data_IF_328629715343
#
_entry.id   IF_328629715343
#
_cell.length_a   1.000
_cell.length_b   1.000
_cell.length_c   1.000
_cell.angle_alpha   90.00
_cell.angle_beta   90.00
_cell.angle_gamma   90.00
#
_symmetry.space_group_name_H-M   'P 1'
#
loop_
_entity.id
_entity.type
_entity.pdbx_description
1 polymer ?
#
# COMPACT_ATOMS: atom_id res chain seq x y z
N UNK A 1 -11.93 30.02 2.44
CA UNK A 1 -11.23 29.64 2.93
C UNK A 1 -10.38 29.70 3.88
N UNK A 2 -10.19 29.22 5.30
CA UNK A 2 -9.62 29.43 6.30
C UNK A 2 -8.11 29.76 6.34
N UNK A 3 -7.50 30.90 5.96
CA UNK A 3 -5.75 30.88 5.86
C UNK A 3 -4.99 29.97 6.45
N UNK A 4 -5.19 29.69 7.68
CA UNK A 4 -4.22 28.76 8.72
C UNK A 4 -4.74 27.40 7.96
N UNK A 5 -5.77 26.68 7.78
CA UNK A 5 -6.32 25.43 7.10
C UNK A 5 -5.19 25.25 5.65
N UNK A 6 -4.94 25.94 4.64
CA UNK A 6 -4.27 26.11 3.46
C UNK A 6 -2.88 26.20 3.96
N UNK A 7 -1.98 27.16 4.75
CA UNK A 7 -0.76 27.33 5.14
C UNK A 7 -0.24 25.77 5.32
N UNK A 8 -1.14 25.09 6.53
CA UNK A 8 -0.85 23.75 6.88
C UNK A 8 -0.75 23.02 6.13
N UNK A 9 -1.92 22.63 5.51
CA UNK A 9 -1.85 21.80 3.99
C UNK A 9 -0.68 21.99 3.13
N UNK A 10 -0.54 23.01 2.65
CA UNK A 10 0.84 24.08 2.12
C UNK A 10 2.18 22.91 2.39
N UNK A 11 2.57 23.41 3.80
CA UNK A 11 3.71 23.47 3.83
C UNK A 11 4.01 21.74 4.22
N UNK A 12 2.47 20.89 4.62
CA UNK A 12 2.62 19.51 4.51
C UNK A 12 2.87 18.55 3.29
N UNK A 13 2.47 19.68 2.32
CA UNK A 13 2.37 18.75 0.98
C UNK A 13 4.12 19.20 0.38
N UNK A 14 4.67 20.70 0.33
CA UNK A 14 5.70 20.79 0.00
C UNK A 14 7.19 20.24 0.77
N UNK A 15 6.31 19.20 1.92
CA UNK A 15 7.39 18.68 2.70
C UNK A 15 7.29 17.34 2.43
N UNK A 16 6.03 17.32 1.28
CA UNK A 16 5.83 15.30 0.90
C UNK A 16 5.56 14.69 2.55
N UNK A 17 4.54 15.29 2.96
CA UNK A 17 4.40 14.59 4.08
C UNK A 17 3.21 13.20 4.26
N UNK A 18 3.58 12.48 5.05
CA UNK A 18 2.40 11.74 4.73
C UNK A 18 1.02 11.69 5.67
N UNK A 19 1.17 12.46 6.56
CA UNK A 19 0.09 12.33 7.41
C UNK A 19 0.26 14.01 8.23
N UNK A 20 -0.45 14.71 8.85
CA UNK A 20 -0.77 15.68 9.35
C UNK A 20 -1.34 15.63 10.86
N UNK A 21 -0.76 15.37 11.97
CA UNK A 21 -1.18 15.30 13.19
C UNK A 21 -2.08 16.80 13.75
N UNK A 22 -2.67 16.79 14.38
CA UNK A 22 -3.72 17.68 15.06
C UNK A 22 -3.80 17.49 16.56
N UNK A 23 -3.35 17.32 17.81
CA UNK A 23 -3.29 16.99 18.56
C UNK A 23 -3.63 17.73 19.88
N UNK A 24 -4.37 17.56 20.75
CA UNK A 24 -4.65 18.19 22.05
C UNK A 24 -3.17 18.59 22.77
N UNK A 25 -2.84 19.61 23.38
CA UNK A 25 -1.80 19.87 24.69
C UNK A 25 -2.46 20.51 25.79
N UNK A 26 -1.84 20.63 27.04
CA UNK A 26 -2.13 21.07 27.92
C UNK A 26 -2.83 22.61 27.84
N UNK A 27 -2.35 23.43 27.05
CA UNK A 27 -2.56 24.88 26.62
C UNK A 27 -3.51 25.12 25.31
N UNK A 28 -3.58 23.97 24.28
CA UNK A 28 -4.73 24.27 23.04
C UNK A 28 -4.09 23.27 22.40
N UNK A 29 -3.34 23.17 20.71
CA UNK A 29 -3.41 22.18 19.96
C UNK A 29 -1.55 22.20 19.39
N UNK A 30 -1.18 20.98 18.79
CA UNK A 30 0.11 20.86 18.39
C UNK A 30 -0.29 20.33 17.05
N UNK A 31 0.47 20.92 16.06
CA UNK A 31 0.50 20.81 14.95
C UNK A 31 1.48 19.88 14.03
N UNK A 32 1.88 18.39 14.29
CA UNK A 32 2.84 17.79 13.44
C UNK A 32 2.77 17.59 12.02
N UNK A 33 4.02 16.88 11.57
CA UNK A 33 3.77 16.33 10.57
C UNK A 33 4.46 14.88 10.07
N UNK A 34 4.57 13.56 9.21
CA UNK A 34 5.38 12.99 9.51
C UNK A 34 5.94 13.05 8.03
N UNK A 35 7.38 12.66 7.88
CA UNK A 35 8.00 12.98 6.58
C UNK A 35 8.94 11.46 7.09
N UNK A 36 9.16 11.46 5.62
CA UNK A 36 10.84 10.54 5.47
C UNK A 36 11.68 10.46 6.47
N UNK A 37 11.81 11.72 6.99
CA UNK A 37 12.78 11.81 8.00
C UNK A 37 12.05 11.43 9.28
N UNK A 38 10.79 11.70 9.70
CA UNK A 38 10.43 11.39 10.58
C UNK A 38 8.73 11.85 11.03
N UNK A 39 8.84 12.36 12.42
CA UNK A 39 7.59 13.05 12.96
C UNK A 39 8.44 14.54 13.28
N UNK A 40 7.60 15.94 12.75
CA UNK A 40 8.41 17.01 12.56
C UNK A 40 7.14 17.57 13.77
N UNK A 41 6.93 18.40 14.71
CA UNK A 41 6.32 19.58 15.23
C UNK A 41 6.74 21.01 14.23
N UNK A 42 5.37 21.47 13.65
CA UNK A 42 5.49 22.67 12.28
C UNK A 42 4.57 23.82 13.19
N UNK A 43 4.00 23.68 13.97
CA UNK A 43 3.21 24.61 14.79
C UNK A 43 2.24 24.53 16.27
N UNK A 44 2.21 25.28 16.78
CA UNK A 44 1.17 25.14 17.71
C UNK A 44 0.22 26.15 17.68
N UNK A 45 -1.20 26.09 18.24
CA UNK A 45 -2.30 26.64 18.42
C UNK A 45 -3.12 26.93 19.51
N UNK A 46 -3.84 28.11 19.85
CA UNK A 46 -4.31 28.13 21.02
C UNK A 46 -5.30 26.88 20.97
N UNK A 47 -6.37 27.01 22.37
CA UNK A 47 -7.85 26.36 21.61
C UNK A 47 -8.54 26.73 21.06
N UNK A 48 -9.11 27.94 20.53
CA UNK A 48 -9.99 28.48 20.26
C UNK A 48 -9.32 28.16 18.04
N UNK A 49 -8.28 28.34 17.94
CA UNK A 49 -7.50 27.81 16.81
C UNK A 49 -7.24 26.70 16.48
N UNK A 50 -7.10 25.34 17.14
CA UNK A 50 -7.20 23.94 16.98
C UNK A 50 -8.70 23.32 16.69
N UNK A 51 -9.28 24.22 16.98
CA UNK A 51 -11.40 23.76 17.31
C UNK A 51 -11.95 24.51 15.78
N UNK A 52 -11.50 25.97 15.88
CA UNK A 52 -11.63 26.10 14.12
C UNK A 52 -10.80 25.17 13.37
N UNK A 53 -9.72 25.19 13.09
CA UNK A 53 -8.82 24.10 12.32
C UNK A 53 -9.77 22.74 12.48
N UNK A 54 -9.89 22.41 13.03
CA UNK A 54 -10.76 20.98 13.55
C UNK A 54 -12.41 20.94 12.43
N UNK A 55 -12.72 22.20 13.00
CA UNK A 55 -14.46 22.24 12.50
C UNK A 55 -14.18 22.21 10.82
N UNK A 56 -13.51 23.35 10.42
CA UNK A 56 -12.57 23.14 8.67
C UNK A 56 -12.53 22.10 8.57
N UNK A 57 -11.67 20.92 9.04
CA UNK A 57 -11.70 19.72 8.62
C UNK A 57 -12.75 18.73 8.47
N UNK A 58 -13.54 18.88 9.11
CA UNK A 58 -14.49 18.42 9.63
C UNK A 58 -15.14 18.91 8.45
N UNK A 59 -16.06 19.83 8.01
CA UNK A 59 -16.89 20.21 7.51
C UNK A 59 -16.23 19.73 5.70
N UNK A 60 -15.53 19.81 5.62
CA UNK A 60 -14.29 19.58 3.92
C UNK A 60 -14.70 18.18 3.62
N UNK A 61 -14.53 17.32 4.83
CA UNK A 61 -14.36 16.04 5.19
C UNK A 61 -15.60 15.16 5.15
N UNK A 62 -16.81 15.81 5.01
CA UNK A 62 -18.40 15.61 5.51
C UNK A 62 -18.70 15.08 6.74
N UNK A 63 -17.73 15.24 7.70
CA UNK A 63 -17.59 14.68 8.99
C UNK A 63 -18.85 15.74 9.66
N UNK A 64 -19.41 14.92 10.95
CA UNK A 64 -20.69 15.81 11.87
C UNK A 64 -19.48 16.65 12.77
N UNK A 65 -19.44 17.63 12.74
CA UNK A 65 -18.63 18.94 13.91
C UNK A 65 -19.52 19.14 14.82
N UNK A 66 -20.67 18.53 15.36
CA UNK A 66 -21.13 18.46 16.19
C UNK A 66 -20.78 17.65 17.36
N UNK A 67 -20.43 16.10 16.56
CA UNK A 67 -19.80 14.69 17.07
C UNK A 67 -18.21 15.37 17.81
N UNK A 68 -17.68 14.73 18.78
CA UNK A 68 -16.88 15.37 19.02
C UNK A 68 -15.61 14.30 20.05
N UNK A 69 -16.66 13.36 20.60
CA UNK A 69 -16.49 11.77 21.43
C UNK A 69 -16.30 10.88 20.74
N UNK A 70 -17.20 10.47 19.67
CA UNK A 70 -16.83 9.58 18.87
C UNK A 70 -15.85 9.42 17.70
N UNK A 71 -15.27 8.25 17.33
CA UNK A 71 -14.57 8.35 16.17
C UNK A 71 -15.22 8.59 14.83
N UNK A 72 -14.54 9.09 13.88
CA UNK A 72 -15.35 9.85 12.46
C UNK A 72 -13.99 9.75 11.56
N UNK A 73 -14.96 9.17 10.57
CA UNK A 73 -13.71 8.74 9.13
C UNK A 73 -14.40 10.03 7.99
N UNK A 74 -13.28 10.59 7.78
CA UNK A 74 -13.78 11.50 6.04
C UNK A 74 -13.39 11.56 5.25
N UNK A 75 -13.64 11.93 3.97
CA UNK A 75 -12.22 12.26 2.88
C UNK A 75 -12.62 13.33 2.09
N UNK A 76 -11.18 13.83 1.75
CA UNK A 76 -11.62 15.43 0.62
C UNK A 76 -10.84 15.42 -0.16
N UNK A 77 -10.44 15.65 -1.50
CA UNK A 77 -9.89 15.66 -2.60
C UNK A 77 -9.54 17.31 -2.99
N UNK A 78 -8.23 17.60 -2.85
CA UNK A 78 -7.49 19.06 -3.11
C UNK A 78 -6.98 18.64 -4.50
N UNK A 79 -6.58 19.99 -5.26
CA UNK A 79 -5.97 20.13 -6.12
C UNK A 79 -4.54 21.15 -5.54
N UNK A 80 -3.57 20.38 -6.12
CA UNK A 80 -1.94 21.36 -5.09
C UNK A 80 -1.29 21.60 -6.64
N UNK A 81 -0.44 22.60 -7.02
CA UNK A 81 -0.07 22.55 -8.23
C UNK A 81 -0.64 21.62 -9.77
N UNK A 82 -1.49 21.86 -9.89
CA UNK A 82 -2.20 21.08 -10.85
C UNK A 82 -2.33 19.82 -10.47
N UNK A 83 -2.02 19.46 -9.27
CA UNK A 83 -1.98 17.41 -8.99
C UNK A 83 -2.87 17.08 -8.01
N UNK A 84 -3.90 16.13 -8.15
CA UNK A 84 -5.01 16.04 -7.28
C UNK A 84 -4.07 15.28 -5.76
N UNK A 85 -4.81 15.75 -4.47
CA UNK A 85 -4.23 14.80 -3.63
C UNK A 85 -5.52 14.45 -3.12
N UNK A 86 -5.65 13.67 -2.43
CA UNK A 86 -6.62 12.49 -1.81
C UNK A 86 -6.14 12.92 0.08
N UNK A 87 -7.31 13.53 0.56
CA UNK A 87 -6.80 13.65 2.16
C UNK A 87 -8.36 12.38 2.68
N UNK A 88 -7.84 11.75 3.66
CA UNK A 88 -8.37 10.83 4.26
C UNK A 88 -8.35 11.25 5.99
N UNK A 89 -9.50 11.64 6.62
CA UNK A 89 -9.78 12.15 7.89
C UNK A 89 -9.96 11.15 8.96
N UNK A 90 -9.28 11.25 10.39
CA UNK A 90 -9.43 10.27 11.18
C UNK A 90 -9.87 11.54 12.29
N UNK A 91 -11.05 11.75 13.13
CA UNK A 91 -11.11 11.84 13.85
C UNK A 91 -11.73 11.30 15.39
N UNK A 92 -11.11 11.46 16.80
CA UNK A 92 -11.61 10.77 17.96
C UNK A 92 -11.25 12.01 18.92
N UNK A 93 -12.48 11.66 19.88
CA UNK A 93 -12.42 12.37 21.20
C UNK A 93 -11.52 11.94 22.18
N UNK A 94 -10.51 12.43 22.76
CA UNK A 94 -9.42 12.37 23.75
C UNK A 94 -10.20 12.00 25.24
N UNK A 95 -9.40 11.69 25.70
CA UNK A 95 -9.93 11.06 27.52
C UNK A 95 -10.56 12.64 28.07
N UNK A 96 -9.29 13.85 28.05
CA UNK A 96 -9.45 15.17 28.48
C UNK A 96 -10.78 15.75 27.92
N UNK A 97 -11.26 15.18 26.95
CA UNK A 97 -12.69 15.93 26.36
C UNK A 97 -12.18 16.48 25.07
N UNK A 98 -10.98 16.76 25.16
CA UNK A 98 -10.69 17.53 23.54
C UNK A 98 -10.98 16.64 22.28
N UNK A 99 -11.12 17.02 21.17
CA UNK A 99 -11.07 16.54 20.23
C UNK A 99 -9.21 16.31 19.21
N UNK A 100 -9.24 15.11 18.44
CA UNK A 100 -7.89 14.72 18.25
C UNK A 100 -8.05 14.64 16.22
N UNK A 101 -7.73 15.05 15.16
CA UNK A 101 -7.66 14.74 14.08
C UNK A 101 -6.58 14.84 13.18
N UNK A 102 -5.83 13.25 12.87
CA UNK A 102 -5.13 12.88 11.52
C UNK A 102 -5.36 13.64 10.16
N UNK A 103 -4.79 13.90 9.59
CA UNK A 103 -5.26 13.38 8.11
C UNK A 103 -3.96 13.41 7.13
N UNK A 104 -4.73 11.83 6.59
CA UNK A 104 -3.81 11.50 5.51
C UNK A 104 -3.50 11.81 4.25
N UNK A 105 -2.11 12.37 3.69
CA UNK A 105 -2.08 12.66 2.16
C UNK A 105 -1.81 11.25 1.63
N UNK A 106 -2.97 10.99 0.79
CA UNK A 106 -3.07 10.29 -0.19
C UNK A 106 -2.20 10.82 -1.52
N UNK A 107 -0.89 11.04 -2.02
CA UNK A 107 -0.60 11.55 -3.21
C UNK A 107 -0.66 10.43 -4.13
N UNK A 108 -1.21 10.90 -5.85
CA UNK A 108 -1.17 10.19 -6.77
C UNK A 108 0.10 9.73 -6.78
N UNK A 109 0.44 8.52 -7.82
CA UNK A 109 1.60 8.00 -8.27
C UNK A 109 2.79 8.67 -8.39
N UNK A 110 3.77 7.65 -7.15
CA UNK A 110 5.29 8.42 -8.06
C UNK A 110 5.78 7.01 -8.91
N UNK A 111 6.67 7.90 -9.79
CA UNK A 111 7.52 6.79 -10.23
C UNK A 111 8.03 5.99 -9.19
N UNK A 112 8.04 4.57 -9.43
CA UNK A 112 9.25 3.65 -8.32
C UNK A 112 10.42 3.58 -8.69
N UNK A 113 11.43 3.65 -8.05
CA UNK A 113 12.75 3.73 -8.23
C UNK A 113 12.63 2.04 -8.44
N UNK A 114 13.23 0.87 -9.15
CA UNK A 114 14.20 -0.01 -8.73
C UNK A 114 15.93 -0.37 -9.05
N UNK A 115 16.14 -1.32 -8.08
CA UNK A 115 17.72 -1.40 -8.52
C UNK A 115 17.69 -2.18 -10.03
N UNK A 116 16.96 -3.08 -10.28
CA UNK A 116 16.99 -4.08 -10.86
C UNK A 116 15.78 -3.81 -12.19
N UNK A 117 15.72 -3.02 -12.60
CA UNK A 117 14.91 -2.52 -13.96
C UNK A 117 13.56 -4.28 -14.48
N UNK A 118 14.78 -4.64 -14.62
CA UNK A 118 14.66 -6.56 -15.39
C UNK A 118 13.88 -6.91 -15.11
N UNK A 119 13.44 -6.69 -13.69
CA UNK A 119 12.69 -7.65 -12.29
C UNK A 119 11.17 -7.55 -12.93
N UNK A 120 11.37 -5.60 -12.54
CA UNK A 120 9.87 -4.94 -13.01
C UNK A 120 9.17 -5.24 -14.37
N UNK A 121 10.28 -5.80 -15.16
CA UNK A 121 9.56 -6.19 -16.41
C UNK A 121 9.73 -7.54 -16.83
N UNK A 122 10.05 -8.46 -15.87
CA UNK A 122 9.73 -9.82 -15.83
C UNK A 122 8.03 -10.02 -15.28
N UNK A 123 8.15 -9.24 -13.75
CA UNK A 123 6.55 -9.63 -13.91
C UNK A 123 5.85 -9.24 -14.50
N UNK A 124 5.96 -7.86 -15.17
CA UNK A 124 5.03 -7.15 -16.52
C UNK A 124 5.13 -8.44 -17.49
N UNK A 125 5.75 -8.81 -17.90
CA UNK A 125 5.39 -9.80 -18.95
C UNK A 125 4.63 -10.98 -17.55
N UNK A 126 5.11 -11.55 -17.07
CA UNK A 126 4.19 -12.57 -16.56
C UNK A 126 2.47 -12.17 -16.47
N UNK A 127 2.32 -10.63 -16.23
CA UNK A 127 0.68 -10.38 -16.59
C UNK A 127 0.24 -10.96 -17.45
N UNK A 128 0.63 -10.95 -18.52
CA UNK A 128 0.25 -11.76 -19.84
C UNK A 128 -0.41 -13.16 -19.69
N UNK A 129 -0.29 -13.51 -18.54
CA UNK A 129 -0.91 -15.31 -18.20
C UNK A 129 -2.21 -14.66 -17.44
N UNK A 130 -2.88 -15.22 -17.56
CA UNK A 130 -3.87 -15.01 -16.29
C UNK A 130 -3.90 -15.86 -15.15
N UNK A 131 -4.22 -15.35 -13.59
CA UNK A 131 -4.28 -15.99 -12.73
C UNK A 131 -3.96 -14.74 -11.82
N UNK A 132 -3.08 -15.77 -10.74
CA UNK A 132 -2.42 -14.79 -9.53
C UNK A 132 -1.15 -14.59 -9.12
N UNK A 133 -0.34 -13.18 -9.27
CA UNK A 133 0.78 -12.83 -8.92
C UNK A 133 0.27 -12.13 -7.63
N UNK A 134 1.51 -12.50 -6.44
CA UNK A 134 1.57 -12.49 -5.23
C UNK A 134 2.75 -11.20 -4.42
N UNK A 135 2.61 -10.41 -4.09
CA UNK A 135 3.41 -9.40 -3.92
C UNK A 135 3.84 -9.45 -2.58
N UNK A 136 5.06 -9.87 -1.56
CA UNK A 136 5.10 -9.89 -0.38
C UNK A 136 6.10 -9.30 0.29
N UNK A 137 6.01 -8.50 1.58
CA UNK A 137 6.99 -7.81 2.04
C UNK A 137 6.62 -7.32 3.39
N UNK A 138 7.47 -6.27 3.85
CA UNK A 138 7.15 -5.77 5.38
C UNK A 138 6.02 -4.51 5.02
N UNK A 139 5.67 -3.72 5.74
CA UNK A 139 4.69 -2.51 5.66
C UNK A 139 5.97 -1.83 4.92
N UNK A 140 5.87 -0.85 4.30
CA UNK A 140 6.25 0.15 3.81
C UNK A 140 7.54 -0.24 2.46
N UNK A 141 7.00 -1.56 2.31
CA UNK A 141 7.94 -2.46 0.76
C UNK A 141 8.37 -1.71 -0.38
N UNK A 142 7.15 -1.26 -0.57
CA UNK A 142 6.65 -0.34 -2.16
C UNK A 142 5.63 -1.67 -2.49
N UNK A 143 5.08 -2.28 -2.01
CA UNK A 143 3.89 -3.38 -2.51
C UNK A 143 2.74 -3.03 -2.98
N UNK A 144 1.75 -1.87 -2.90
CA UNK A 144 0.80 -1.07 -3.10
C UNK A 144 1.47 -0.24 -4.42
N UNK A 145 2.38 0.18 -4.23
CA UNK A 145 3.35 1.39 -5.07
C UNK A 145 3.30 0.76 -6.30
N UNK A 146 4.09 -0.82 -6.41
CA UNK A 146 4.59 -1.68 -7.57
C UNK A 146 3.43 -2.23 -8.30
N UNK A 147 2.28 -2.72 -7.42
CA UNK A 147 1.28 -3.22 -7.63
C UNK A 147 0.26 -2.34 -8.40
N UNK A 148 0.23 -0.95 -8.20
CA UNK A 148 -0.51 -0.23 -9.01
C UNK A 148 0.51 0.70 -10.08
N UNK A 149 1.50 0.31 -10.15
CA UNK A 149 2.25 1.12 -11.56
C UNK A 149 2.31 -0.09 -12.57
N UNK A 150 2.52 -1.38 -12.25
CA UNK A 150 2.44 -2.50 -13.02
C UNK A 150 0.65 -2.58 -13.43
N UNK A 151 -0.54 -2.67 -12.53
CA UNK A 151 -1.54 -2.40 -13.00
C UNK A 151 -2.09 -1.28 -14.23
N UNK A 152 -1.40 0.20 -14.27
CA UNK A 152 -1.43 1.03 -14.94
C UNK A 152 -0.80 1.03 -16.32
N UNK A 153 0.90 0.46 -16.30
CA UNK A 153 1.32 0.02 -17.74
C UNK A 153 0.33 -0.75 -18.61
N UNK A 154 -0.34 -1.92 -17.82
CA UNK A 154 -0.69 -3.24 -18.27
C UNK A 154 -2.52 -3.12 -18.79
N UNK A 155 -2.31 -1.89 -17.91
CA UNK A 155 -4.16 -1.58 -17.87
C UNK A 155 -5.07 -0.78 -18.84
N UNK A 156 -4.03 -0.01 -19.57
CA UNK A 156 -4.86 0.58 -21.16
C UNK A 156 -5.57 -0.22 -21.82
N UNK A 157 -6.72 0.55 -21.86
CA UNK A 157 -8.25 -0.25 -22.50
C UNK A 157 -8.60 -1.07 -21.67
N UNK A 158 -8.23 -1.57 -20.13
CA UNK A 158 -8.87 -2.46 -19.23
C UNK A 158 -9.91 -2.09 -17.83
N UNK A 159 -10.66 -2.87 -17.92
CA UNK A 159 -11.21 -2.60 -16.33
C UNK A 159 -10.34 -2.83 -15.61
N UNK A 160 -9.78 -2.07 -14.35
CA UNK A 160 -8.89 -2.00 -13.18
C UNK A 160 -9.91 -1.89 -12.31
N UNK A 161 -10.19 -3.03 -11.22
CA UNK A 161 -10.55 -2.62 -10.60
C UNK A 161 -9.84 -2.84 -9.19
N UNK A 162 -9.86 -2.14 -8.05
CA UNK A 162 -9.74 -2.43 -6.74
C UNK A 162 -10.35 -2.62 -5.48
N UNK A 163 -9.86 -3.66 -4.51
CA UNK A 163 -10.51 -3.90 -3.41
C UNK A 163 -9.38 -3.26 -1.86
N UNK A 164 -9.80 -2.72 -1.13
CA UNK A 164 -8.97 -1.90 0.14
C UNK A 164 -9.38 -1.86 0.90
N UNK A 165 -7.83 -2.00 1.99
CA UNK A 165 -8.62 -1.77 3.52
C UNK A 165 -7.31 -1.02 4.12
N UNK A 166 -7.36 -0.17 4.04
CA UNK A 166 -7.39 1.23 3.36
C UNK A 166 -6.98 1.65 1.76
N UNK A 167 -7.63 2.44 0.71
CA UNK A 167 -6.87 3.20 -0.12
C UNK A 167 -5.57 3.68 0.24
N UNK A 168 -4.81 2.96 -0.51
CA UNK A 168 -3.58 3.90 0.23
C UNK A 168 -2.64 4.58 -1.45
N UNK A 169 -2.84 4.75 -2.34
CA UNK A 169 -2.56 5.31 -4.03
C UNK A 169 -4.01 5.82 -4.58
N UNK A 170 -3.62 6.60 -5.39
CA UNK A 170 -5.10 7.01 -6.10
C UNK A 170 -4.91 7.12 -7.88
N UNK A 171 -5.54 6.15 -7.85
CA UNK A 171 -5.41 6.42 -9.80
C UNK A 171 -6.94 6.08 -10.20
N UNK A 172 -7.17 7.40 -11.14
CA UNK A 172 -8.28 7.87 -11.63
C UNK A 172 -9.24 6.94 -12.88
N UNK A 173 -8.20 6.12 -13.78
CA UNK A 173 -8.11 5.21 -14.29
C UNK A 173 -8.89 4.00 -13.76
N UNK A 174 -8.83 4.00 -12.51
CA UNK A 174 -9.04 2.78 -11.25
C UNK A 174 -10.74 2.85 -11.34
N UNK A 175 -11.38 1.78 -11.02
CA UNK A 175 -12.73 1.58 -10.24
C UNK A 175 -12.02 1.13 -8.87
N UNK A 176 -11.45 1.94 -8.12
CA UNK A 176 -11.20 1.93 -6.69
C UNK A 176 -12.30 2.06 -5.54
N UNK A 177 -11.82 0.35 -4.65
CA UNK A 177 -13.14 0.44 -3.80
C UNK A 177 -12.76 0.34 -2.22
N UNK A 178 -13.42 0.66 -1.02
CA UNK A 178 -12.39 0.29 -0.06
C UNK A 178 -13.48 -0.42 0.75
N UNK A 179 -13.22 -0.68 1.80
CA UNK A 179 -13.88 -1.78 3.15
C UNK A 179 -14.49 -0.78 3.86
N UNK A 180 -15.80 -0.54 4.35
CA UNK A 180 -16.56 -0.11 4.84
C UNK A 180 -17.48 -0.58 6.31
N UNK A 181 -16.68 -1.14 7.25
CA UNK A 181 -17.50 -1.99 8.40
C UNK A 181 -18.70 -1.01 8.70
N UNK A 182 -18.44 0.59 8.93
CA UNK A 182 -19.93 1.04 9.73
C UNK A 182 -20.64 1.23 8.61
N UNK A 183 -20.67 0.99 7.41
CA UNK A 183 -21.54 0.87 6.65
C UNK A 183 -21.75 -0.75 6.23
N UNK A 184 -21.30 -1.82 7.09
CA UNK A 184 -21.39 -3.21 6.89
C UNK A 184 -20.98 -3.84 5.35
N UNK A 185 -19.95 -2.77 5.00
CA UNK A 185 -19.60 -3.43 3.40
C UNK A 185 -18.08 -4.15 3.96
N UNK A 186 -18.04 -5.47 3.65
CA UNK A 186 -16.90 -5.79 3.85
C UNK A 186 -15.95 -6.18 2.72
N UNK A 187 -14.73 -6.84 3.00
CA UNK A 187 -13.89 -7.46 1.99
C UNK A 187 -14.30 -8.53 0.92
N UNK A 188 -15.25 -9.32 1.63
CA UNK A 188 -15.73 -10.27 0.72
C UNK A 188 -16.77 -10.08 0.15
N UNK A 189 -17.99 -9.04 0.39
CA UNK A 189 -18.41 -7.94 -0.13
C UNK A 189 -18.13 -7.31 -1.53
N UNK A 190 -17.30 -6.78 -1.57
CA UNK A 190 -16.78 -5.85 -2.47
C UNK A 190 -15.85 -6.84 -3.61
N UNK A 191 -15.16 -8.11 -2.99
CA UNK A 191 -14.98 -8.75 -4.22
C UNK A 191 -16.01 -9.67 -4.49
N UNK A 192 -17.13 -10.08 -3.99
CA UNK A 192 -18.59 -10.53 -4.83
C UNK A 192 -19.04 -9.49 -5.76
N UNK A 193 -19.07 -8.22 -5.22
CA UNK A 193 -19.59 -7.31 -6.05
C UNK A 193 -18.43 -7.04 -7.58
N UNK A 194 -17.04 -7.09 -7.40
CA UNK A 194 -16.29 -7.13 -8.01
C UNK A 194 -15.86 -8.53 -9.47
N UNK A 195 -16.20 -9.35 -9.02
CA UNK A 195 -16.88 -10.36 -10.01
C UNK A 195 -17.62 -9.96 -10.56
N UNK A 196 -19.16 -9.37 -10.45
CA UNK A 196 -20.01 -9.16 -11.19
C UNK A 196 -19.76 -7.72 -12.09
N UNK A 197 -18.87 -6.79 -11.44
CA UNK A 197 -18.44 -6.18 -12.89
C UNK A 197 -17.33 -6.29 -13.60
N UNK A 198 -16.99 -7.92 -14.01
CA UNK A 198 -16.27 -8.06 -14.80
C UNK A 198 -15.20 -7.57 -14.99
N UNK A 199 -13.72 -7.13 -13.84
CA UNK A 199 -12.79 -6.15 -14.38
C UNK A 199 -11.44 -7.18 -15.29
N UNK A 200 -10.93 -6.65 -15.78
CA UNK A 200 -9.74 -7.33 -16.73
C UNK A 200 -8.50 -7.74 -15.63
N UNK A 201 -8.82 -6.70 -15.04
CA UNK A 201 -7.45 -7.11 -13.53
C UNK A 201 -8.17 -6.74 -11.95
N UNK A 202 -7.82 -7.36 -11.48
CA UNK A 202 -8.73 -7.32 -9.81
C UNK A 202 -7.23 -6.83 -9.05
N UNK A 203 -7.12 -5.81 -8.37
CA UNK A 203 -6.31 -5.94 -7.11
C UNK A 203 -6.91 -5.69 -6.55
N UNK A 204 -6.34 -6.83 -5.20
CA UNK A 204 -6.69 -7.42 -3.76
C UNK A 204 -5.44 -6.47 -3.00
N UNK A 205 -5.65 -5.54 -1.95
CA UNK A 205 -5.11 -4.46 -1.39
C UNK A 205 -4.06 -5.24 -0.64
N UNK A 206 -4.80 -6.46 0.25
CA UNK A 206 -3.82 -7.11 0.61
C UNK A 206 -5.02 -8.39 1.17
N UNK A 207 -3.98 -10.27 1.42
CA UNK A 207 -4.66 -11.28 1.71
C UNK A 207 -4.20 -11.48 3.40
N UNK A 208 -5.30 -11.33 4.23
CA UNK A 208 -4.88 -11.14 5.56
C UNK A 208 -5.50 -12.91 6.29
N UNK A 209 -6.94 -12.93 5.52
CA UNK A 209 -7.43 -14.22 6.40
C UNK A 209 -7.96 -15.25 4.79
N UNK A 210 -8.40 -16.69 5.53
CA UNK A 210 -8.56 -17.84 4.73
C UNK A 210 -9.69 -17.48 3.51
N UNK A 211 -10.97 -16.60 4.40
CA UNK A 211 -11.85 -16.22 3.19
C UNK A 211 -11.34 -15.32 1.54
N UNK A 212 -10.84 -14.24 2.49
CA UNK A 212 -10.23 -13.51 0.85
C UNK A 212 -9.26 -14.43 0.48
N UNK A 213 -8.34 -15.32 1.08
CA UNK A 213 -7.52 -16.07 -0.17
C UNK A 213 -8.22 -16.75 -0.71
N UNK A 214 -9.40 -17.85 -0.77
CA UNK A 214 -10.13 -18.64 -1.36
C UNK A 214 -10.68 -17.69 -2.25
N UNK A 215 -11.33 -16.28 -1.93
CA UNK A 215 -11.67 -15.85 -3.13
C UNK A 215 -11.13 -15.40 -4.14
N UNK A 216 -9.62 -14.95 -3.48
CA UNK A 216 -8.71 -14.33 -4.30
C UNK A 216 -8.29 -15.75 -5.60
N UNK A 217 -8.29 -17.17 -4.97
CA UNK A 217 -7.65 -18.22 -5.58
C UNK A 217 -9.04 -18.69 -6.81
N UNK A 218 -10.29 -18.31 -6.44
CA UNK A 218 -11.35 -19.01 -7.20
C UNK A 218 -11.09 -17.41 -8.51
N UNK A 219 -11.40 -16.22 -8.18
CA UNK A 219 -11.19 -15.00 -9.07
C UNK A 219 -9.90 -15.69 -9.92
N UNK A 220 -8.29 -15.83 -9.55
CA UNK A 220 -7.68 -16.32 -10.54
C UNK A 220 -8.06 -17.56 -11.38
N UNK A 221 -8.52 -18.66 -10.79
CA UNK A 221 -9.43 -19.84 -11.38
C UNK A 221 -10.02 -19.67 -12.95
N UNK A 222 -10.82 -18.50 -12.31
CA UNK A 222 -12.21 -18.12 -13.24
C UNK A 222 -11.39 -17.48 -14.44
N UNK A 223 -9.88 -17.04 -14.03
CA UNK A 223 -9.63 -16.27 -15.84
C UNK A 223 -9.19 -15.04 -15.30
N UNK A 224 -9.62 -14.90 -14.35
CA UNK A 224 -9.05 -12.86 -14.29
C UNK A 224 -7.75 -12.95 -14.09
N UNK A 225 -6.93 -11.79 -14.62
CA UNK A 225 -5.43 -11.30 -13.26
C UNK A 225 -5.99 -10.75 -12.40
N UNK A 226 -5.30 -11.41 -11.44
CA UNK A 226 -5.26 -10.80 -9.70
C UNK A 226 -3.68 -10.94 -9.13
N UNK A 227 -4.26 -9.74 -8.90
CA UNK A 227 -2.32 -8.94 -8.63
C UNK A 227 -2.93 -8.72 -6.84
N UNK A 228 -2.10 -9.21 -6.14
CA UNK A 228 -2.33 -9.26 -4.35
C UNK A 228 -1.37 -9.31 -3.80
N UNK A 229 -1.33 -8.43 -2.40
CA UNK A 229 -0.19 -8.38 -1.42
C UNK A 229 -0.52 -9.26 -0.19
N UNK A 230 0.89 -9.77 0.20
CA UNK A 230 0.60 -10.59 1.28
C UNK A 230 1.50 -10.44 2.35
N UNK A 231 1.76 -10.45 3.56
CA UNK A 231 2.76 -9.93 4.53
C UNK A 231 3.54 -11.28 4.84
N UNK A 232 4.61 -11.46 4.35
CA UNK A 232 5.97 -12.95 4.12
C UNK A 232 7.18 -12.34 4.28
N UNK A 233 7.96 -12.95 4.67
CA UNK A 233 9.29 -12.53 4.50
C UNK A 233 10.41 -13.44 3.43
N UNK A 234 9.87 -13.90 2.69
CA UNK A 234 10.46 -14.05 1.42
C UNK A 234 9.29 -14.90 0.48
N UNK A 235 9.90 -14.82 -0.94
CA UNK A 235 8.92 -15.68 -1.93
C UNK A 235 8.30 -17.09 -1.60
N UNK A 236 9.32 -17.37 -1.14
CA UNK A 236 9.06 -18.95 -0.25
C UNK A 236 8.15 -18.99 1.24
N UNK A 237 8.20 -18.07 2.12
CA UNK A 237 7.26 -17.74 2.99
C UNK A 237 5.26 -17.45 1.81
N UNK A 238 5.68 -16.62 1.03
CA UNK A 238 4.09 -16.42 0.31
C UNK A 238 3.55 -17.79 0.04
N UNK A 239 4.46 -18.67 -0.66
CA UNK A 239 3.77 -19.75 -0.48
C UNK A 239 3.14 -20.35 0.57
N UNK A 240 4.11 -20.46 1.75
CA UNK A 240 3.55 -20.96 2.95
C UNK A 240 2.46 -20.46 3.63
N UNK A 241 2.38 -19.17 3.47
CA UNK A 241 1.01 -17.96 3.85
C UNK A 241 0.02 -18.44 3.53
N UNK A 242 0.16 -18.62 1.86
CA UNK A 242 -1.03 -19.23 1.28
C UNK A 242 -1.54 -20.63 1.67
N UNK A 243 -0.75 -21.36 2.27
CA UNK A 243 -1.38 -22.57 2.57
C UNK A 243 -2.03 -22.72 3.62
N UNK A 244 -0.98 -21.96 4.76
CA UNK A 244 -1.62 -21.69 6.25
C UNK A 244 -2.73 -20.91 5.99
N UNK A 245 -3.74 -19.99 4.74
CA UNK A 245 -4.30 -20.03 4.72
C UNK A 245 -5.75 -20.13 4.45
N UNK A 246 -5.36 -22.32 4.25
CA UNK A 246 -6.40 -23.17 4.08
C UNK A 246 -6.18 -23.10 2.28
N UNK A 247 -5.09 -22.62 1.45
CA UNK A 247 -5.20 -22.96 0.11
C UNK A 247 -4.33 -23.96 -0.39
N UNK A 248 -4.86 -24.81 -0.95
CA UNK A 248 -4.35 -26.35 -1.50
C UNK A 248 -3.18 -26.34 -2.49
N UNK A 249 -2.35 -26.76 -2.37
CA UNK A 249 -1.12 -27.15 -3.46
C UNK A 249 -1.76 -27.58 -4.98
N UNK A 250 -3.03 -28.36 -5.35
CA UNK A 250 -3.19 -27.83 -6.68
C UNK A 250 -4.15 -26.71 -6.63
N UNK A 251 -4.71 -26.08 -6.11
CA UNK A 251 -4.89 -24.77 -6.45
C UNK A 251 -3.49 -23.49 -6.63
N UNK A 252 -2.81 -23.71 -6.07
CA UNK A 252 -2.01 -22.90 -6.00
C UNK A 252 -0.94 -23.17 -7.27
N UNK A 253 -1.10 -24.07 -7.62
CA UNK A 253 -0.07 -25.06 -8.94
C UNK A 253 -1.01 -24.52 -9.96
N UNK A 254 -2.59 -23.95 -10.03
CA UNK A 254 -3.34 -24.35 -11.29
C UNK A 254 -3.32 -22.27 -11.72
N UNK A 255 -3.63 -21.67 -10.92
CA UNK A 255 -3.68 -20.33 -10.55
C UNK A 255 -2.34 -19.37 -10.44
N UNK A 256 -1.26 -19.90 -9.25
CA UNK A 256 -0.16 -19.45 -8.82
C UNK A 256 0.86 -18.94 -9.93
N UNK A 257 1.25 -17.53 -10.80
CA UNK A 257 1.67 -17.15 -11.86
C UNK A 257 2.83 -16.56 -11.18
N UNK A 258 2.88 -15.91 -10.40
CA UNK A 258 3.91 -15.19 -9.71
C UNK A 258 3.91 -14.92 -8.17
N UNK A 259 5.02 -15.18 -7.56
CA UNK A 259 5.19 -14.75 -6.36
C UNK A 259 6.61 -13.82 -6.53
N UNK A 260 6.39 -12.14 -5.52
CA UNK A 260 7.11 -11.29 -5.53
C UNK A 260 7.70 -10.73 -4.09
N UNK A 261 8.89 -11.06 -3.39
CA UNK A 261 9.21 -10.61 -1.94
C UNK A 261 10.26 -9.43 -2.54
N UNK A 262 9.41 -8.14 -1.84
CA UNK A 262 9.97 -6.81 -1.85
C UNK A 262 10.57 -6.08 -0.53
N UNK A 263 11.96 -5.56 -1.03
CA UNK A 263 12.16 -4.33 0.23
C UNK A 263 12.67 -2.98 -0.71
N UNK A 264 12.56 -1.79 0.08
CA UNK A 264 12.93 -0.88 -0.53
C UNK A 264 14.27 -0.37 0.58
N UNK A 265 15.45 -0.61 -0.26
CA UNK A 265 16.89 -0.19 0.08
C UNK A 265 17.11 1.12 -0.08
N UNK A 266 17.92 1.80 0.93
CA UNK A 266 18.72 3.17 0.58
C UNK A 266 19.81 2.72 -0.57
N UNK A 267 19.73 4.01 -1.38
CA UNK A 267 20.42 4.13 -2.35
C UNK A 267 22.04 4.31 -2.12
N UNK A 268 23.38 4.20 -2.28
CA UNK A 268 24.69 4.64 -2.00
C UNK A 268 24.61 6.19 -2.31
N UNK A 269 25.42 6.71 -1.20
CA UNK A 269 25.42 8.29 -1.75
C UNK A 269 24.16 9.41 -1.83
N UNK A 270 22.76 8.63 -1.95
CA UNK A 270 22.03 9.42 -2.30
C UNK A 270 21.00 9.18 -0.85
N UNK A 271 20.06 10.36 -0.71
CA UNK A 271 18.64 10.26 0.11
C UNK A 271 17.51 9.50 -0.39
N UNK A 272 17.75 8.58 -1.06
CA UNK A 272 16.86 8.03 -1.89
C UNK A 272 16.54 6.48 -1.59
N UNK A 273 15.56 5.82 -1.83
CA UNK A 273 15.39 4.29 -2.36
C UNK A 273 15.03 3.76 -3.32
N UNK A 274 15.32 2.74 -3.71
CA UNK A 274 14.73 1.68 -4.60
C UNK A 274 14.42 0.15 -4.12
N UNK A 275 13.74 0.08 -4.83
CA UNK A 275 13.15 -1.11 -4.57
C UNK A 275 13.77 -2.21 -4.73
N UNK A 276 14.38 -3.59 -4.72
CA UNK A 276 14.70 -4.54 -5.11
C UNK A 276 14.10 -6.00 -4.34
N UNK A 277 13.56 -6.81 -5.58
CA UNK A 277 12.34 -7.77 -5.71
C UNK A 277 13.47 -9.61 -5.83
N UNK A 278 12.85 -10.42 -4.68
CA UNK A 278 12.76 -11.47 -4.69
C UNK A 278 12.22 -12.78 -5.59
N UNK A 279 11.97 -13.07 -6.87
CA UNK A 279 10.98 -13.37 -7.88
C UNK A 279 10.85 -14.87 -8.10
N UNK A 280 9.35 -15.83 -7.36
CA UNK A 280 9.21 -17.40 -8.17
C UNK A 280 7.95 -17.17 -9.20
N UNK A 281 8.56 -17.96 -10.24
CA UNK A 281 7.44 -17.74 -11.73
C UNK A 281 8.08 -19.06 -12.31
N UNK A 282 7.37 -19.81 -13.16
CA UNK A 282 7.33 -21.03 -14.12
C UNK A 282 7.94 -22.09 -13.00
N UNK A 283 8.82 -23.00 -14.06
CA UNK A 283 9.03 -24.33 -13.50
C UNK A 283 9.44 -24.34 -12.18
N UNK A 284 10.12 -23.62 -11.36
CA UNK A 284 10.94 -22.91 -10.41
C UNK A 284 9.65 -23.16 -9.01
N UNK A 285 8.48 -22.35 -9.21
CA UNK A 285 7.24 -21.58 -8.57
C UNK A 285 6.53 -23.55 -8.51
N UNK A 286 6.38 -23.91 -9.48
CA UNK A 286 5.56 -25.03 -9.33
C UNK A 286 6.48 -26.52 -8.53
N UNK A 287 7.75 -26.23 -8.43
CA UNK A 287 8.41 -27.06 -7.85
C UNK A 287 8.56 -27.08 -6.62
N UNK A 288 8.38 -25.69 -6.13
CA UNK A 288 8.29 -25.23 -4.18
C UNK A 288 7.27 -25.21 -3.71
N UNK A 289 5.89 -25.02 -5.11
CA UNK A 289 4.64 -25.14 -4.56
C UNK A 289 4.62 -26.98 -4.26
N UNK A 290 5.47 -27.65 -5.57
CA UNK A 290 4.77 -29.52 -4.77
C UNK A 290 5.84 -29.77 -4.16
N UNK A 291 6.94 -29.64 -4.02
CA UNK A 291 7.89 -29.96 -2.93
C UNK A 291 8.63 -29.28 -2.30
N UNK A 292 8.27 -29.44 -0.45
CA UNK A 292 8.27 -28.55 0.34
C UNK A 292 10.04 -28.59 0.36
N UNK A 293 11.02 -29.73 0.25
CA UNK A 293 12.87 -29.78 0.50
C UNK A 293 12.85 -28.73 -1.10
N UNK A 294 12.43 -28.70 -1.90
CA UNK A 294 12.89 -28.04 -2.86
C UNK A 294 12.94 -26.37 -3.06
N UNK A 295 12.29 -26.09 -1.52
CA UNK A 295 11.99 -24.58 -1.52
C UNK A 295 13.33 -23.48 -1.69
N UNK A 296 13.84 -24.11 -1.52
CA UNK A 296 15.53 -23.31 -1.27
C UNK A 296 16.19 -22.67 -2.44
N UNK A 297 15.51 -23.22 -3.70
CA UNK A 297 15.96 -23.07 -4.80
C UNK A 297 15.15 -21.27 -5.17
N UNK A 298 14.52 -21.05 -4.43
CA UNK A 298 13.91 -19.97 -5.08
C UNK A 298 14.09 -18.42 -4.29
N UNK A 299 15.29 -18.15 -4.01
CA UNK A 299 16.35 -17.43 -3.71
C UNK A 299 17.31 -16.55 -4.31
N UNK A 300 16.92 -15.79 -4.84
CA UNK A 300 18.21 -14.62 -5.86
C UNK A 300 18.11 -13.31 -5.21
N UNK A 301 17.81 -13.40 -3.86
CA UNK A 301 17.78 -12.51 -3.24
C UNK A 301 19.44 -12.10 -2.56
N UNK A 302 20.24 -12.75 -2.17
CA UNK A 302 21.64 -12.83 -1.80
C UNK A 302 22.82 -12.34 -2.91
N UNK A 303 22.25 -13.02 -3.93
CA UNK A 303 23.23 -12.67 -5.64
C UNK A 303 22.50 -11.58 -5.84
N UNK A 304 21.34 -10.93 -5.94
CA UNK A 304 21.39 -9.87 -6.13
C UNK A 304 21.90 -8.46 -5.12
N UNK A 305 21.61 -8.69 -3.93
CA UNK A 305 22.21 -7.76 -3.03
C UNK A 305 23.91 -7.98 -3.42
N UNK A 306 24.49 -9.06 -3.71
CA UNK A 306 26.15 -8.65 -3.70
C UNK A 306 26.46 -8.06 -4.91
N UNK A 307 25.58 -8.36 -6.27
CA UNK A 307 26.05 -8.06 -6.90
C UNK A 307 25.42 -6.35 -7.16
N UNK A 308 24.43 -5.41 -6.40
CA UNK A 308 24.17 -4.20 -6.36
C UNK A 308 25.57 -3.57 -5.25
N UNK A 309 26.42 -4.51 -4.11
CA UNK A 309 27.14 -4.14 -3.72
C UNK A 309 28.37 -3.87 -4.48
N UNK A 310 28.72 -5.22 -5.38
CA UNK A 310 29.88 -5.02 -5.87
C UNK A 310 29.60 -3.79 -7.02
N UNK A 311 27.76 -3.32 -7.45
CA UNK A 311 28.20 -2.43 -8.29
C UNK A 311 28.18 -0.74 -7.95
N UNK A 312 28.54 -0.83 -6.63
CA UNK A 312 28.10 0.54 -5.97
C UNK A 312 26.92 1.13 -5.87
N UNK A 313 26.18 0.21 -5.85
CA UNK A 313 24.44 0.90 -5.64
C UNK A 313 23.97 0.61 -3.90
N UNK A 314 24.55 0.09 -3.26
CA UNK A 314 24.29 -0.25 -2.10
C UNK A 314 25.91 -0.21 -1.20
N UNK A 315 25.66 0.02 0.18
CA UNK A 315 26.80 -0.18 0.78
C UNK A 315 26.70 -1.49 1.49
N UNK A 316 27.76 -2.24 1.93
CA UNK A 316 28.11 -3.30 3.02
C UNK A 316 27.03 -3.46 4.21
N UNK A 317 27.29 -1.74 5.02
CA UNK A 317 25.88 -2.24 5.69
C UNK A 317 24.56 -2.16 5.49
N UNK A 318 23.97 -1.91 4.07
CA UNK A 318 22.63 -1.51 3.75
C UNK A 318 22.72 -3.62 3.12
N UNK A 319 24.09 -3.85 2.33
CA UNK A 319 23.77 -5.33 2.42
C UNK A 319 23.83 -6.37 4.01
N UNK A 320 24.15 -6.04 4.47
CA UNK A 320 24.06 -6.74 5.99
C UNK A 320 22.53 -6.37 6.65
N UNK A 321 22.12 -5.29 6.89
CA UNK A 321 21.14 -5.31 7.29
C UNK A 321 19.16 -6.12 6.93
N UNK A 322 19.96 -6.46 4.93
CA UNK A 322 19.31 -6.42 4.72
C UNK A 322 19.29 -8.33 3.87
N UNK A 323 20.04 -8.91 4.77
CA UNK A 323 20.70 -9.97 4.40
C UNK A 323 19.66 -11.58 4.22
N UNK A 324 18.58 -11.30 5.24
CA UNK A 324 17.47 -12.22 5.34
C UNK A 324 16.16 -11.92 4.87
N UNK A 325 16.61 -10.96 3.81
CA UNK A 325 14.72 -10.09 3.48
C UNK A 325 14.66 -9.03 4.03
#
# INVERSE_FOLDING_TARGET
MNEMSERILEEAIERHASDIFIFPIINGYEVKIRTAVGLNKIQELSRHGGRELLNYFKFQAQMDISERRRPQVGAYQIEFKRKKIFLRFSSVGEFAGAESLVVRLIYGEKNNNYFLPEQFNLIKKLTNQRGLIVTSGPTGSGKTSTMYELAQVIGKNKVVMTIEDPVEVWNPDFLQTQVNLIAGITYPDLLKAALRHRPDILIIGEIRDQETAKISINAALSGHLVLATIHAKTALQTISRLEGLGITKDELSNCLTAVSYQRLLPIKDKNDVACLMDIGYGEMLNQAITNNDKRGNLHDWQNSLNQLVKRGKISEKTQQLFEEG
#
